data_IF_195274616700
#
_entry.id   IF_195274616700
#
_cell.length_a   1.000
_cell.length_b   1.000
_cell.length_c   1.000
_cell.angle_alpha   90.00
_cell.angle_beta   90.00
_cell.angle_gamma   90.00
#
_symmetry.space_group_name_H-M   'P 1'
#
loop_
_entity.id
_entity.type
_entity.pdbx_description
1 polymer ?
#
# COMPACT_ATOMS: atom_id res chain seq x y z
N UNK A 1 -30.09 -6.71 -5.80
CA UNK A 1 -28.77 -6.44 -6.11
C UNK A 1 -27.92 -6.47 -4.72
N UNK A 2 -26.81 -6.79 -4.16
CA UNK A 2 -26.06 -6.33 -3.25
C UNK A 2 -25.27 -5.78 -3.37
N UNK A 3 -25.01 -4.38 -2.87
CA UNK A 3 -23.85 -3.34 -3.33
C UNK A 3 -22.57 -3.94 -2.30
N UNK A 4 -21.83 -3.87 -2.70
CA UNK A 4 -20.15 -3.73 -1.59
C UNK A 4 -19.74 -2.61 -1.75
N UNK A 5 -19.74 -1.30 -1.24
CA UNK A 5 -19.28 -0.42 -0.76
C UNK A 5 -17.68 -0.64 0.16
N UNK A 6 -17.26 0.89 -0.22
CA UNK A 6 -15.29 0.53 -0.27
C UNK A 6 -15.62 0.35 1.53
N UNK A 7 -14.89 -0.55 1.95
CA UNK A 7 -14.71 -0.37 3.87
C UNK A 7 -14.18 0.42 4.26
N UNK A 8 -14.68 0.34 6.06
CA UNK A 8 -14.24 1.58 6.59
C UNK A 8 -12.62 1.75 6.69
N UNK A 9 -12.09 2.65 6.99
CA UNK A 9 -10.52 2.33 7.92
C UNK A 9 -10.16 1.89 8.15
N UNK A 10 -10.92 1.54 9.55
CA UNK A 10 -11.13 0.16 10.28
C UNK A 10 -10.59 -0.94 10.08
N UNK A 11 -11.44 -1.13 8.92
CA UNK A 11 -11.69 -2.28 8.48
C UNK A 11 -10.79 -3.09 7.22
N UNK A 12 -10.09 -1.23 6.90
CA UNK A 12 -8.83 -1.48 5.80
C UNK A 12 -7.69 -1.79 6.81
N UNK A 13 -7.58 -0.75 7.64
CA UNK A 13 -6.24 -1.07 8.65
C UNK A 13 -6.53 -2.65 9.11
N UNK A 14 -7.36 -3.03 9.44
CA UNK A 14 -7.43 -4.79 10.58
C UNK A 14 -6.69 -5.51 8.90
N UNK A 15 -7.88 -5.69 7.79
CA UNK A 15 -7.20 -6.37 6.64
C UNK A 15 -5.46 -5.99 6.48
N UNK A 16 -5.39 -5.21 6.25
CA UNK A 16 -3.79 -5.34 5.23
C UNK A 16 -2.96 -5.30 7.23
N UNK A 17 -3.46 -4.74 7.87
CA UNK A 17 -2.50 -5.13 9.54
C UNK A 17 -2.20 -6.83 9.61
N UNK A 18 -3.40 -7.19 9.65
CA UNK A 18 -3.33 -9.05 9.24
C UNK A 18 -2.03 -9.60 8.23
N UNK A 19 -2.23 -9.58 7.26
CA UNK A 19 -1.63 -9.60 5.88
C UNK A 19 -0.47 -9.29 6.29
N UNK A 20 0.39 -7.92 6.62
CA UNK A 20 1.25 -7.38 7.00
C UNK A 20 1.89 -7.98 8.23
N UNK A 21 1.33 -7.89 9.18
CA UNK A 21 2.22 -8.44 10.75
C UNK A 21 2.35 -9.82 10.61
N UNK A 22 1.17 -10.59 9.74
CA UNK A 22 1.49 -12.45 9.60
C UNK A 22 2.53 -12.37 8.55
N UNK A 23 2.83 -11.64 7.69
CA UNK A 23 4.10 -12.44 6.90
C UNK A 23 5.15 -11.55 7.40
N UNK A 24 5.10 -10.66 8.20
CA UNK A 24 6.79 -10.13 8.55
C UNK A 24 6.22 -10.17 10.25
N UNK A 25 6.56 -11.92 10.70
CA UNK A 25 6.80 -11.69 11.87
C UNK A 25 8.60 -12.05 12.33
N UNK A 26 8.37 -12.23 13.69
CA UNK A 26 9.61 -12.05 14.20
C UNK A 26 10.37 -13.83 14.12
N UNK A 27 9.93 -14.60 13.58
CA UNK A 27 10.43 -15.88 13.20
C UNK A 27 11.30 -15.79 12.15
N UNK A 28 11.12 -14.51 11.25
CA UNK A 28 11.14 -14.57 9.75
C UNK A 28 12.35 -12.93 9.59
N UNK A 29 11.56 -12.10 10.37
CA UNK A 29 12.18 -10.48 10.26
C UNK A 29 12.58 -10.37 11.40
N UNK A 30 13.79 -9.35 11.36
CA UNK A 30 14.07 -8.78 12.78
C UNK A 30 12.88 -8.03 13.59
N UNK A 31 12.81 -7.98 15.07
CA UNK A 31 11.93 -6.95 15.44
C UNK A 31 11.77 -6.06 15.18
N UNK A 32 12.56 -5.24 14.99
CA UNK A 32 12.37 -3.82 14.47
C UNK A 32 12.05 -3.63 13.44
N UNK A 33 11.69 -4.38 12.61
CA UNK A 33 11.11 -4.17 11.47
C UNK A 33 9.75 -4.59 11.73
N UNK A 34 9.59 -6.15 12.24
CA UNK A 34 8.22 -6.11 12.56
C UNK A 34 7.49 -5.35 13.25
N UNK A 35 7.91 -4.69 14.26
CA UNK A 35 7.32 -3.33 15.16
C UNK A 35 7.04 -2.09 14.56
N UNK A 36 7.32 -2.31 12.88
CA UNK A 36 7.35 -0.98 12.20
C UNK A 36 6.30 -0.81 11.35
N UNK A 37 5.88 -2.47 10.83
CA UNK A 37 5.16 -2.73 10.01
C UNK A 37 3.63 -2.21 10.23
N UNK A 38 3.12 -1.73 11.47
CA UNK A 38 1.74 -1.56 11.92
C UNK A 38 1.44 -0.15 11.64
N UNK A 39 3.11 0.65 11.60
CA UNK A 39 2.95 2.02 10.97
C UNK A 39 3.16 2.61 9.55
N UNK A 40 3.43 1.15 8.97
CA UNK A 40 3.71 1.51 7.62
C UNK A 40 1.90 1.01 6.78
N UNK A 41 1.66 0.16 7.33
CA UNK A 41 -0.36 0.04 7.27
C UNK A 41 -0.95 1.02 7.77
N UNK A 42 -1.16 2.23 8.38
CA UNK A 42 -1.62 3.14 8.38
C UNK A 42 -1.21 4.39 8.13
N UNK A 43 0.40 4.16 7.24
CA UNK A 43 0.89 5.35 6.91
C UNK A 43 0.43 4.76 5.14
N UNK A 44 0.24 3.61 4.75
CA UNK A 44 -0.17 2.91 3.11
C UNK A 44 -1.72 3.53 3.14
N UNK A 45 -2.52 3.50 3.78
CA UNK A 45 -4.04 3.97 3.85
C UNK A 45 -4.13 5.31 3.70
N UNK A 46 -2.85 6.36 4.63
CA UNK A 46 -3.12 7.59 4.57
C UNK A 46 -3.16 8.37 2.80
N UNK A 47 -2.03 7.46 2.61
CA UNK A 47 -1.25 7.63 0.77
C UNK A 47 -2.17 7.90 0.09
N UNK A 48 -3.09 6.35 0.33
CA UNK A 48 -3.88 6.12 -0.99
C UNK A 48 -4.81 7.14 -0.58
N UNK A 49 -5.39 7.64 0.29
CA UNK A 49 -6.58 7.64 0.61
C UNK A 49 -6.63 9.53 0.09
N UNK A 50 -5.37 10.03 -0.12
CA UNK A 50 -4.36 11.72 -0.45
C UNK A 50 -4.52 11.55 -1.50
N UNK A 51 -3.86 10.47 -2.14
CA UNK A 51 -3.93 10.00 -3.85
C UNK A 51 -5.51 10.04 -4.57
N UNK A 52 -6.25 9.21 -4.07
CA UNK A 52 -7.76 9.39 -4.18
C UNK A 52 -8.33 10.19 -4.03
N UNK A 53 -7.98 11.56 -3.36
CA UNK A 53 -8.68 13.05 -3.34
C UNK A 53 -7.92 13.90 -4.39
N UNK A 54 -6.82 13.56 -4.57
CA UNK A 54 -5.81 14.65 -5.59
C UNK A 54 -5.93 14.37 -7.04
N UNK A 55 -6.67 13.11 -7.30
CA UNK A 55 -6.64 11.93 -8.52
C UNK A 55 -8.05 12.31 -8.51
N UNK A 56 -9.21 12.76 -8.99
CA UNK A 56 -10.44 12.76 -8.98
C UNK A 56 -10.67 12.19 -10.69
N UNK A 57 -11.54 11.50 -10.66
CA UNK A 57 -11.88 10.89 -12.49
C UNK A 57 -12.80 12.58 -12.77
N UNK A 58 -11.96 12.75 -13.46
CA UNK A 58 -13.01 13.92 -14.28
C UNK A 58 -13.12 13.39 -15.80
N UNK A 59 -14.00 14.13 -16.54
CA UNK A 59 -14.65 13.28 -17.83
C UNK A 59 -13.43 13.07 -18.87
N UNK A 60 -12.02 14.46 -18.79
CA UNK A 60 -11.40 13.85 -19.33
C UNK A 60 -9.66 12.69 -18.93
N UNK A 61 -9.93 12.68 -17.60
CA UNK A 61 -9.47 11.81 -17.00
C UNK A 61 -10.02 10.67 -16.17
N UNK A 62 -10.88 9.82 -16.91
CA UNK A 62 -11.91 8.71 -16.28
C UNK A 62 -10.85 7.89 -15.68
N UNK A 63 -10.04 7.75 -15.88
CA UNK A 63 -8.95 6.46 -15.81
C UNK A 63 -8.83 5.95 -14.08
N UNK A 64 -8.76 7.50 -13.69
CA UNK A 64 -8.40 8.03 -11.45
C UNK A 64 -9.65 7.06 -10.99
N UNK A 65 -9.81 5.86 -11.46
CA UNK A 65 -10.76 5.37 -10.38
C UNK A 65 -9.81 4.61 -9.39
N UNK A 66 -9.95 4.60 -8.27
CA UNK A 66 -8.64 4.34 -7.00
C UNK A 66 -9.86 3.53 -6.33
N UNK A 67 -9.30 2.04 -5.98
CA UNK A 67 -10.10 1.23 -5.36
C UNK A 67 -9.18 0.26 -4.49
N UNK A 68 -9.72 -0.56 -3.36
CA UNK A 68 -9.17 -1.57 -2.95
C UNK A 68 -7.99 -2.18 -3.55
N UNK A 69 -8.14 -2.82 -4.68
CA UNK A 69 -6.86 -3.25 -5.41
C UNK A 69 -5.86 -2.95 -5.82
N UNK A 70 -5.85 -1.38 -4.95
CA UNK A 70 -4.66 -0.61 -5.48
C UNK A 70 -3.65 -1.09 -3.86
N UNK A 71 -4.03 -1.05 -2.80
CA UNK A 71 -3.76 -1.28 -1.73
C UNK A 71 -3.10 -2.87 -1.98
N UNK A 72 -3.87 -3.75 -2.55
CA UNK A 72 -3.49 -5.15 -2.59
C UNK A 72 -2.54 -4.95 -3.51
N UNK A 73 -2.34 -5.05 -4.02
CA UNK A 73 -0.78 -4.70 -5.48
C UNK A 73 0.59 -4.05 -4.62
N UNK A 74 0.12 -3.18 -3.64
CA UNK A 74 1.36 -2.30 -2.86
C UNK A 74 1.60 -3.66 -1.84
N UNK A 75 0.97 -4.27 -1.29
CA UNK A 75 1.46 -4.97 -0.08
C UNK A 75 1.30 -6.77 -0.43
N UNK A 76 0.56 -6.86 -1.97
CA UNK A 76 1.39 -8.03 -2.69
C UNK A 76 2.58 -7.53 -3.63
N UNK A 77 3.52 -6.54 -3.88
CA UNK A 77 4.53 -6.66 -3.87
C UNK A 77 5.52 -6.28 -2.63
N UNK A 78 5.17 -5.89 -1.63
CA UNK A 78 5.72 -5.80 0.18
C UNK A 78 5.77 -6.99 0.27
N UNK A 79 5.01 -7.95 0.24
CA UNK A 79 5.29 -9.35 0.75
C UNK A 79 6.18 -10.39 -0.35
N UNK A 80 6.46 -10.03 -1.31
CA UNK A 80 7.81 -10.65 -1.99
C UNK A 80 8.57 -10.98 -1.80
N UNK A 81 9.34 -9.89 -0.61
CA UNK A 81 10.67 -9.58 -0.19
C UNK A 81 10.90 -10.44 0.35
N UNK A 82 12.09 -11.14 0.72
CA UNK A 82 12.64 -12.25 1.44
C UNK A 82 13.22 -11.77 2.84
N UNK A 83 13.40 -12.56 4.17
CA UNK A 83 14.04 -11.75 5.02
C UNK A 83 15.86 -11.39 4.70
N UNK A 84 16.62 -12.33 3.80
CA UNK A 84 18.01 -12.24 4.31
C UNK A 84 18.05 -10.52 3.16
N UNK A 85 16.97 -9.81 2.46
CA UNK A 85 16.96 -9.05 1.50
C UNK A 85 16.60 -7.35 2.87
N UNK A 86 16.08 -7.80 4.22
CA UNK A 86 15.04 -7.06 4.66
C UNK A 86 15.83 -6.99 6.08
N UNK A 87 17.14 -6.68 6.37
CA UNK A 87 17.81 -6.55 7.90
C UNK A 87 17.06 -4.91 7.85
N UNK A 88 16.84 -3.75 7.76
CA UNK A 88 16.83 -2.31 8.10
C UNK A 88 15.53 -1.60 7.92
N UNK A 89 14.59 -0.52 8.67
CA UNK A 89 13.52 -0.19 8.54
C UNK A 89 13.77 0.73 7.05
N UNK A 90 15.37 1.00 7.05
CA UNK A 90 15.48 2.25 5.64
C UNK A 90 14.95 0.88 3.95
N UNK A 91 15.57 -0.22 4.08
CA UNK A 91 15.15 -1.48 3.42
C UNK A 91 13.68 -1.56 2.84
N UNK A 92 13.04 -1.70 4.08
CA UNK A 92 11.35 -1.98 4.18
C UNK A 92 10.63 -0.39 3.40
N UNK A 93 11.27 0.44 4.17
CA UNK A 93 10.87 2.10 3.59
C UNK A 93 10.74 2.17 2.05
N UNK A 94 12.34 2.21 1.28
CA UNK A 94 12.24 1.82 0.13
C UNK A 94 11.87 1.06 -0.58
N UNK A 95 11.40 0.08 -0.25
CA UNK A 95 10.86 -1.34 -0.91
C UNK A 95 9.28 -0.51 -0.56
N UNK A 96 9.12 0.07 0.11
CA UNK A 96 7.33 0.40 0.15
C UNK A 96 7.31 1.65 -0.43
N UNK A 97 8.07 2.87 -0.89
CA UNK A 97 8.38 3.79 -1.72
C UNK A 97 8.31 3.15 -3.32
N UNK A 98 9.46 2.30 -3.67
CA UNK A 98 8.86 1.41 -4.91
C UNK A 98 7.78 0.91 -5.06
N UNK A 99 6.98 0.22 -4.45
CA UNK A 99 5.86 -0.43 -4.48
C UNK A 99 4.56 0.96 -4.39
N UNK A 100 4.75 1.53 -4.06
CA UNK A 100 3.57 2.80 -3.88
C UNK A 100 3.88 3.29 -5.00
N UNK A 101 5.02 3.89 -5.37
CA UNK A 101 5.60 4.78 -7.19
C UNK A 101 5.07 3.63 -8.39
N UNK A 102 5.56 2.63 -8.29
CA UNK A 102 4.84 1.08 -9.68
C UNK A 102 3.48 1.34 -9.59
N UNK A 103 2.59 1.03 -8.56
CA UNK A 103 0.81 1.05 -8.64
C UNK A 103 0.64 2.35 -8.51
N UNK A 104 1.01 3.36 -8.25
CA UNK A 104 0.29 4.69 -8.11
C UNK A 104 0.97 5.27 -9.73
N UNK A 105 2.03 5.13 -10.42
CA UNK A 105 2.76 5.73 -11.75
C UNK A 105 2.21 5.46 -12.95
N UNK A 106 2.28 3.82 -12.56
CA UNK A 106 1.16 2.93 -13.92
C UNK A 106 -0.07 4.06 -13.82
N UNK A 107 -0.82 4.35 -13.14
CA UNK A 107 -2.01 5.39 -13.62
C UNK A 107 -2.13 6.59 -13.82
N UNK A 108 -0.44 7.04 -13.69
CA UNK A 108 -0.40 8.74 -13.96
C UNK A 108 -0.05 8.75 -16.00
N UNK A 109 -0.83 8.99 -16.47
CA UNK A 109 -0.50 9.08 -18.21
C UNK A 109 0.39 10.42 -18.26
N UNK A 110 0.49 11.57 -17.31
CA UNK A 110 0.81 12.34 -17.96
C UNK A 110 2.45 12.35 -16.85
N UNK A 111 3.89 13.11 -17.67
CA UNK A 111 4.86 13.61 -17.00
C UNK A 111 4.52 14.53 -16.30
N UNK A 112 3.78 15.27 -16.13
CA UNK A 112 3.07 16.71 -14.48
C UNK A 112 2.87 16.10 -13.78
N UNK A 113 2.00 14.90 -13.91
CA UNK A 113 1.53 13.82 -12.86
C UNK A 113 2.48 12.79 -11.98
N UNK A 114 3.78 12.39 -12.40
CA UNK A 114 4.61 11.59 -12.02
C UNK A 114 5.35 11.95 -10.81
#
# INVERSE_FOLDING_TARGET
VFNCAIPSNTSMDKIFGVLGEGYFCESRFNATVVAFIPKLVALTRKLWQATKTKMLPTPAKFHYVFNLRDLSRIWQGMLTIKAEECETIKTVINLWRHECTRVIADRCTNFDDR
#
